data_IF_826343855703
#
_entry.id   IF_826343855703
#
_cell.length_a   1.000
_cell.length_b   1.000
_cell.length_c   1.000
_cell.angle_alpha   90.00
_cell.angle_beta   90.00
_cell.angle_gamma   90.00
#
_symmetry.space_group_name_H-M   'P 1'
#
loop_
_entity.id
_entity.type
_entity.pdbx_description
1 polymer ?
#
# COMPACT_ATOMS: atom_id res chain seq x y z
N UNK A 1 8.01 6.34 -16.54
CA UNK A 1 7.34 5.61 -15.41
C UNK A 1 7.12 5.07 -14.35
N UNK A 2 6.95 4.51 -13.33
CA UNK A 2 7.38 3.72 -12.39
C UNK A 2 6.78 2.38 -12.50
N UNK A 3 7.76 1.42 -12.97
CA UNK A 3 7.26 -0.19 -13.12
C UNK A 3 6.99 -0.68 -11.79
N UNK A 4 5.92 -0.81 -11.56
CA UNK A 4 5.03 -1.14 -10.04
C UNK A 4 5.69 -2.57 -9.89
N UNK A 5 5.80 -3.40 -10.86
CA UNK A 5 5.94 -5.06 -10.92
C UNK A 5 7.30 -5.49 -11.25
N UNK A 6 8.13 -4.41 -11.76
CA UNK A 6 9.53 -4.44 -11.49
C UNK A 6 10.48 -3.65 -11.02
N UNK A 7 9.88 -2.82 -9.82
CA UNK A 7 10.40 -2.19 -9.51
C UNK A 7 12.45 -1.88 -9.85
N UNK A 8 12.74 -0.91 -10.53
CA UNK A 8 14.28 -0.59 -10.34
C UNK A 8 15.01 0.51 -9.52
N UNK A 9 16.23 0.00 -9.06
CA UNK A 9 16.97 0.69 -8.38
C UNK A 9 18.14 1.51 -9.35
N UNK A 10 17.87 2.92 -9.21
CA UNK A 10 18.69 3.98 -10.33
C UNK A 10 18.20 5.37 -9.56
N UNK A 11 19.39 6.04 -9.97
CA UNK A 11 19.36 7.15 -9.63
C UNK A 11 18.20 8.27 -10.16
N UNK A 12 17.69 8.18 -11.20
CA UNK A 12 16.01 8.64 -11.21
C UNK A 12 15.19 8.17 -10.42
N UNK A 13 14.96 7.15 -9.60
CA UNK A 13 13.73 6.26 -8.93
C UNK A 13 14.24 6.09 -7.57
N UNK A 14 15.39 7.01 -7.22
CA UNK A 14 15.67 6.64 -5.26
C UNK A 14 14.29 6.92 -4.48
N UNK A 15 13.42 8.16 -4.93
CA UNK A 15 11.99 8.52 -3.73
C UNK A 15 11.13 7.78 -4.05
N UNK A 16 11.44 6.73 -5.31
CA UNK A 16 10.00 5.70 -5.22
C UNK A 16 10.13 4.20 -4.98
N UNK A 17 11.77 4.02 -5.32
CA UNK A 17 12.21 2.88 -5.53
C UNK A 17 11.77 1.79 -4.44
N UNK A 18 11.84 2.10 -3.28
CA UNK A 18 12.11 1.51 -1.83
C UNK A 18 10.28 0.97 -1.33
N UNK A 19 9.20 2.24 -2.08
CA UNK A 19 8.20 2.28 -1.06
C UNK A 19 7.47 0.93 -2.29
N UNK A 20 7.70 1.49 -3.60
CA UNK A 20 7.04 0.32 -4.20
C UNK A 20 8.01 -1.25 -4.32
N UNK A 21 9.00 -1.29 -4.26
CA UNK A 21 9.56 -2.45 -4.06
C UNK A 21 9.39 -3.49 -2.58
N UNK A 22 8.63 -2.28 -1.65
CA UNK A 22 8.25 -2.97 -0.27
C UNK A 22 6.47 -3.28 -0.03
N UNK A 23 5.87 -2.97 -0.80
CA UNK A 23 4.49 -3.01 -1.49
C UNK A 23 4.55 -4.06 -2.37
N UNK A 24 4.74 -3.73 -3.22
CA UNK A 24 5.05 -5.40 -4.32
C UNK A 24 5.43 -6.50 -3.49
N UNK A 25 6.80 -6.31 -2.96
CA UNK A 25 6.87 -7.30 -1.54
C UNK A 25 5.65 -8.39 -0.28
N UNK A 26 5.06 -6.55 -0.60
CA UNK A 26 3.85 -7.47 0.65
C UNK A 26 3.20 -7.68 -0.01
N UNK A 27 2.57 -7.31 -1.19
CA UNK A 27 1.33 -8.10 -2.00
C UNK A 27 1.76 -9.73 -2.50
N UNK A 28 2.66 -9.57 -3.01
CA UNK A 28 3.67 -11.20 -2.95
C UNK A 28 3.24 -12.06 -2.18
N UNK A 29 3.55 -11.27 -0.78
CA UNK A 29 3.32 -12.88 0.51
C UNK A 29 2.02 -13.30 0.40
N UNK A 30 0.73 -11.88 0.47
CA UNK A 30 -0.58 -12.23 0.71
C UNK A 30 -0.67 -13.24 -0.65
N UNK A 31 -0.30 -13.57 -1.86
CA UNK A 31 -1.29 -13.94 -2.72
C UNK A 31 -1.62 -15.13 -3.06
N UNK A 32 -0.96 -15.88 -1.96
CA UNK A 32 -1.98 -16.86 -2.09
C UNK A 32 -3.01 -17.43 -1.40
N UNK A 33 -3.71 -15.78 -0.81
CA UNK A 33 -5.04 -15.89 -0.02
C UNK A 33 -5.54 -15.52 -0.80
N UNK A 34 -5.69 -14.84 -1.71
CA UNK A 34 -6.18 -14.09 -2.71
C UNK A 34 -6.74 -14.90 -3.75
N UNK A 35 -8.60 -15.59 -3.79
CA UNK A 35 -9.11 -16.41 -4.54
C UNK A 35 -10.50 -16.29 -5.40
N UNK A 36 -11.31 -16.24 -5.92
CA UNK A 36 -12.70 -16.35 -7.04
C UNK A 36 -12.40 -14.56 -7.06
N UNK A 37 -13.65 -14.15 -6.57
CA UNK A 37 -14.22 -12.33 -7.27
C UNK A 37 -12.91 -11.36 -5.80
N UNK A 38 -12.15 -10.47 -6.72
CA UNK A 38 -11.60 -10.11 -5.59
C UNK A 38 -11.72 -8.68 -5.95
N UNK A 39 -11.87 -7.62 -5.44
CA UNK A 39 -12.23 -6.41 -5.37
C UNK A 39 -11.39 -5.42 -4.85
N UNK A 40 -10.96 -4.46 -5.84
CA UNK A 40 -9.66 -3.59 -5.64
C UNK A 40 -10.55 -2.60 -5.35
N UNK A 41 -10.51 -1.63 -3.84
CA UNK A 41 -10.61 -0.58 -3.50
C UNK A 41 -9.81 0.71 -3.57
N UNK A 42 -10.06 1.42 -4.42
CA UNK A 42 -9.14 2.56 -4.74
C UNK A 42 -7.91 1.87 -5.09
N UNK A 43 -8.56 1.36 -6.85
CA UNK A 43 -7.67 0.79 -7.83
C UNK A 43 -6.69 1.46 -8.22
N UNK A 44 -6.95 3.30 -8.35
CA UNK A 44 -6.05 4.23 -9.31
C UNK A 44 -5.68 3.45 -10.76
N UNK A 45 -4.38 3.18 -10.96
CA UNK A 45 -4.13 2.45 -12.27
C UNK A 45 -4.41 1.27 -12.32
N UNK A 46 -4.19 0.72 -11.19
CA UNK A 46 -4.68 -1.08 -11.25
C UNK A 46 -3.21 -1.72 -11.29
N UNK A 47 -1.81 -1.26 -10.58
CA UNK A 47 -0.64 -1.70 -10.86
C UNK A 47 -0.66 -3.11 -10.35
N UNK A 48 -1.15 -3.51 -9.35
CA UNK A 48 -1.03 -4.99 -8.90
C UNK A 48 -2.11 -5.92 -9.87
N UNK A 49 -3.00 -5.70 -10.86
CA UNK A 49 -3.80 -6.19 -11.03
C UNK A 49 -3.05 -8.01 -11.58
N UNK A 50 -2.68 -7.78 -12.81
CA UNK A 50 -1.51 -8.88 -12.94
C UNK A 50 -1.08 -9.84 -12.33
N UNK A 51 -0.44 -9.65 -11.23
CA UNK A 51 0.47 -9.65 -9.80
C UNK A 51 -0.91 -10.39 -9.41
N UNK A 52 -1.98 -9.96 -8.43
CA UNK A 52 -3.53 -10.50 -8.21
C UNK A 52 -4.05 -11.57 -9.17
N UNK A 53 -4.07 -11.16 -9.94
CA UNK A 53 -4.53 -12.42 -11.01
C UNK A 53 -3.63 -13.80 -11.27
N UNK A 54 -1.93 -13.77 -11.20
CA UNK A 54 -1.31 -14.82 -11.18
C UNK A 54 -0.74 -15.66 -9.97
N UNK A 55 -0.62 -17.24 -10.43
CA UNK A 55 -0.07 -17.75 -9.66
C UNK A 55 0.84 -17.46 -8.74
N UNK A 56 0.72 -17.67 -7.20
CA UNK A 56 0.10 -19.05 -6.65
C UNK A 56 -1.71 -18.51 -6.14
N UNK A 57 -1.67 -17.54 -6.58
CA UNK A 57 -3.54 -16.82 -5.95
C UNK A 57 -4.05 -17.20 -7.01
N UNK A 58 -5.25 -17.58 -6.57
CA UNK A 58 -6.64 -18.17 -7.26
C UNK A 58 -7.63 -17.58 -7.83
N UNK A 59 -7.22 -15.75 -7.52
CA UNK A 59 -7.78 -15.15 -8.03
C UNK A 59 -8.57 -15.33 -9.63
N UNK A 60 -9.87 -15.60 -9.45
CA UNK A 60 -10.24 -15.93 -11.07
C UNK A 60 -11.11 -14.21 -11.79
N UNK A 61 -11.69 -13.18 -11.34
CA UNK A 61 -12.14 -12.18 -11.44
C UNK A 61 -11.64 -11.01 -10.86
N UNK A 62 -10.93 -10.29 -11.51
CA UNK A 62 -10.83 -8.43 -10.73
C UNK A 62 -11.46 -7.38 -10.81
N UNK A 63 -11.78 -6.74 -9.99
CA UNK A 63 -13.00 -5.98 -9.85
C UNK A 63 -12.47 -4.64 -9.50
N UNK A 64 -12.59 -3.69 -10.10
CA UNK A 64 -11.78 -2.08 -9.71
C UNK A 64 -13.09 -1.08 -9.32
N UNK A 65 -12.90 -0.72 -8.06
CA UNK A 65 -13.90 0.61 -7.69
C UNK A 65 -12.90 1.53 -7.30
N UNK A 66 -13.35 2.90 -7.68
CA UNK A 66 -12.38 4.15 -7.69
C UNK A 66 -13.31 5.60 -7.77
N UNK A 67 -12.77 6.61 -6.86
CA UNK A 67 -13.69 7.98 -7.09
C UNK A 67 -13.67 8.24 -8.76
N UNK A 68 -15.00 8.94 -8.97
CA UNK A 68 -15.12 9.35 -10.48
C UNK A 68 -14.04 10.41 -11.13
N UNK A 69 -13.44 9.93 -12.16
CA UNK A 69 -12.06 10.56 -12.57
C UNK A 69 -10.54 10.35 -12.38
N UNK A 70 -10.47 9.33 -11.37
CA UNK A 70 -9.23 8.98 -10.32
C UNK A 70 -8.73 7.91 -11.56
N UNK A 71 -7.50 8.24 -11.97
CA UNK A 71 -6.55 6.92 -12.45
C UNK A 71 -6.56 6.19 -13.96
N UNK A 72 -7.10 5.55 -14.05
CA UNK A 72 -8.09 4.44 -15.03
C UNK A 72 -9.32 4.28 -14.82
N UNK A 73 -10.24 4.49 -15.73
CA UNK A 73 -11.52 4.11 -15.76
C UNK A 73 -11.45 2.96 -14.65
N UNK A 74 -12.52 3.17 -13.37
CA UNK A 74 -13.13 1.43 -12.86
C UNK A 74 -13.97 0.66 -13.84
N UNK A 75 -13.95 -0.33 -13.49
CA UNK A 75 -15.01 -1.37 -13.48
C UNK A 75 -16.46 -0.43 -12.44
N UNK A 76 -16.41 0.22 -11.26
CA UNK A 76 -17.01 0.56 -10.57
C UNK A 76 -16.78 2.16 -10.38
N UNK A 77 -17.13 3.18 -10.28
CA UNK A 77 -17.35 4.24 -9.54
C UNK A 77 -18.21 4.50 -8.07
N UNK A 78 -17.57 4.91 -7.17
CA UNK A 78 -18.11 4.61 -6.14
C UNK A 78 -18.10 6.51 -5.37
N UNK A 79 -19.14 6.88 -4.46
CA UNK A 79 -18.79 8.05 -3.70
C UNK A 79 -17.88 8.04 -2.79
N UNK A 80 -17.07 6.97 -2.02
CA UNK A 80 -15.75 7.23 -1.01
C UNK A 80 -16.35 6.30 0.53
N UNK A 81 -18.00 6.06 0.09
CA UNK A 81 -18.81 5.91 1.38
C UNK A 81 -19.08 4.84 1.00
N UNK A 82 -20.18 4.37 0.36
CA UNK A 82 -21.10 3.15 0.08
C UNK A 82 -20.21 2.39 -1.22
N UNK A 83 -19.64 1.23 -1.48
CA UNK A 83 -19.83 0.41 -2.37
C UNK A 83 -21.00 -0.26 -2.94
N UNK A 84 -21.22 0.24 -4.33
CA UNK A 84 -22.45 -0.04 -5.41
C UNK A 84 -22.60 -1.14 -5.59
N UNK A 85 -21.90 -2.50 -4.58
CA UNK A 85 -22.56 -3.80 -5.10
C UNK A 85 -23.19 -4.29 -3.60
N UNK A 86 -24.01 -5.11 -3.91
CA UNK A 86 -24.74 -6.29 -2.75
C UNK A 86 -24.30 -6.35 -1.67
N UNK A 87 -24.61 -6.94 -0.64
CA UNK A 87 -23.69 -7.92 0.49
C UNK A 87 -23.41 -8.98 0.21
N UNK A 88 -22.34 -9.51 0.48
CA UNK A 88 -21.61 -10.57 0.54
C UNK A 88 -21.27 -11.30 -0.72
N UNK A 89 -21.34 -10.34 -1.76
CA UNK A 89 -20.33 -10.53 -3.40
C UNK A 89 -19.26 -10.65 -3.79
N UNK A 90 -17.95 -10.40 -2.99
CA UNK A 90 -16.69 -10.69 -3.14
C UNK A 90 -15.89 -11.41 -2.47
N UNK A 91 -15.45 -12.06 -2.99
CA UNK A 91 -14.98 -13.33 -1.69
C UNK A 91 -12.77 -13.23 -1.69
N UNK A 92 -12.71 -11.45 -2.21
CA UNK A 92 -11.75 -11.03 -1.40
C UNK A 92 -11.57 -9.55 -1.62
N UNK A 93 -11.22 -8.64 -0.96
CA UNK A 93 -10.98 -7.53 -1.18
C UNK A 93 -9.74 -6.99 -0.77
N UNK A 94 -9.22 -5.90 -1.62
CA UNK A 94 -7.79 -5.57 -1.33
C UNK A 94 -7.97 -3.62 -1.43
N UNK A 95 -7.49 -2.98 -0.79
CA UNK A 95 -7.12 -1.56 -0.43
C UNK A 95 -5.82 -1.35 -0.05
N UNK A 96 -4.88 -0.95 -1.16
CA UNK A 96 -3.44 -0.14 -1.37
C UNK A 96 -3.30 1.23 -1.10
N UNK A 97 -2.67 1.73 -0.08
CA UNK A 97 -2.58 3.05 0.24
C UNK A 97 -3.67 3.65 -0.08
N UNK A 98 -4.65 3.70 0.66
CA UNK A 98 -6.15 3.87 0.34
C UNK A 98 -6.83 4.77 1.30
N UNK A 99 -6.52 3.56 2.91
CA UNK A 99 -7.32 4.99 3.88
C UNK A 99 -6.87 5.36 4.47
N UNK A 100 -5.24 6.16 4.18
CA UNK A 100 -5.03 7.47 4.44
C UNK A 100 -5.59 8.57 4.12
N UNK A 101 -6.22 8.50 2.47
CA UNK A 101 -6.77 8.98 2.00
C UNK A 101 -8.39 9.01 2.70
N UNK A 102 -9.11 8.46 3.24
CA UNK A 102 -10.06 8.24 3.36
C UNK A 102 -10.86 9.23 4.83
N UNK A 103 -11.47 10.40 4.83
CA UNK A 103 -12.13 10.82 6.27
C UNK A 103 -12.78 10.49 7.13
N UNK A 104 -12.98 8.83 6.93
CA UNK A 104 -14.11 7.70 7.80
C UNK A 104 -13.71 6.86 7.09
N UNK A 105 -12.24 6.21 7.67
CA UNK A 105 -11.43 4.80 7.52
C UNK A 105 -12.30 3.63 7.87
N UNK A 106 -13.03 3.73 9.55
CA UNK A 106 -13.94 2.75 9.86
C UNK A 106 -15.35 2.16 9.32
N UNK A 107 -15.67 3.52 8.45
CA UNK A 107 -16.80 3.34 7.83
C UNK A 107 -16.66 3.02 6.55
N UNK A 108 -15.43 2.98 5.75
CA UNK A 108 -14.86 2.24 4.43
C UNK A 108 -14.61 1.41 4.75
N UNK A 109 -14.00 0.64 6.00
CA UNK A 109 -13.93 -0.59 6.13
C UNK A 109 -15.07 -1.84 6.23
N UNK A 110 -15.82 -1.01 7.00
CA UNK A 110 -17.69 -1.63 7.39
C UNK A 110 -18.27 -2.03 6.02
N UNK A 111 -18.36 -0.87 4.91
CA UNK A 111 -18.54 -1.47 3.56
C UNK A 111 -17.75 -2.29 3.09
N UNK A 112 -16.72 -2.41 3.24
CA UNK A 112 -15.91 -3.65 2.45
C UNK A 112 -16.27 -4.88 3.33
N UNK A 113 -16.04 -4.86 4.47
CA UNK A 113 -16.52 -6.00 5.23
C UNK A 113 -18.16 -6.58 5.08
N UNK A 114 -19.00 -5.23 4.40
CA UNK A 114 -20.16 -5.47 4.08
C UNK A 114 -20.83 -6.41 2.63
N UNK A 115 -19.67 -6.17 1.71
CA UNK A 115 -19.63 -6.68 0.48
C UNK A 115 -18.81 -7.78 0.00
N UNK A 116 -17.76 -8.33 1.36
CA UNK A 116 -17.47 -9.54 1.77
C UNK A 116 -18.16 -10.62 1.94
N UNK A 117 -18.28 -11.97 1.70
CA UNK A 117 -18.71 -12.67 1.77
C UNK A 117 -17.98 -13.36 3.14
N UNK A 118 -18.85 -14.04 3.96
CA UNK A 118 -18.72 -14.62 5.33
C UNK A 118 -17.48 -15.69 5.27
N UNK A 119 -16.43 -15.40 5.91
CA UNK A 119 -14.99 -15.70 5.68
C UNK A 119 -14.06 -15.33 4.70
N UNK A 120 -14.96 -14.35 4.57
CA UNK A 120 -13.81 -13.47 2.79
C UNK A 120 -12.58 -12.86 3.06
N UNK A 121 -11.88 -12.62 2.58
CA UNK A 121 -9.94 -12.14 2.73
C UNK A 121 -10.32 -10.63 2.70
N UNK A 122 -9.75 -10.12 3.16
CA UNK A 122 -8.94 -8.44 3.08
C UNK A 122 -7.63 -8.74 3.21
N UNK A 123 -7.29 -7.84 2.62
CA UNK A 123 -6.28 -7.31 2.14
C UNK A 123 -5.54 -5.50 2.30
N UNK A 124 -5.15 -4.95 3.10
CA UNK A 124 -4.67 -4.11 2.81
C UNK A 124 -3.28 -3.02 2.85
N UNK A 125 -2.58 -2.11 2.85
CA UNK A 125 -1.38 -1.48 2.79
C UNK A 125 -1.57 -0.08 3.75
N UNK A 126 -0.98 0.36 4.48
CA UNK A 126 -1.18 1.84 4.31
C UNK A 126 0.41 2.00 4.95
N UNK A 127 0.53 3.58 4.73
CA UNK A 127 2.16 4.41 4.96
C UNK A 127 1.74 4.54 6.14
N UNK A 128 3.39 4.17 6.83
CA UNK A 128 3.62 4.99 7.97
C UNK A 128 5.01 6.25 8.08
N UNK A 129 5.62 6.16 7.55
CA UNK A 129 6.80 6.98 7.24
C UNK A 129 6.37 7.60 5.48
N UNK A 130 6.07 8.61 4.97
CA UNK A 130 5.80 8.78 3.63
C UNK A 130 4.93 10.37 3.81
N UNK A 131 5.71 11.33 2.84
CA UNK A 131 5.30 12.41 2.75
C UNK A 131 4.02 12.68 2.57
N UNK A 132 3.44 14.13 2.91
CA UNK A 132 2.22 14.34 2.37
C UNK A 132 2.12 14.46 0.85
N UNK A 133 0.79 13.79 0.28
CA UNK A 133 0.81 13.94 -1.15
C UNK A 133 -0.84 13.67 -1.20
N UNK A 134 -1.38 13.81 -2.27
CA UNK A 134 -2.94 13.78 -2.68
C UNK A 134 -3.48 15.00 -1.71
N UNK A 135 -2.88 16.15 -1.42
CA UNK A 135 -3.26 16.91 -0.76
C UNK A 135 -4.83 17.15 -1.51
N UNK A 136 -5.81 18.48 -0.61
CA UNK A 136 -5.95 17.88 0.70
C UNK A 136 -6.37 16.79 1.81
N UNK A 137 -6.33 15.64 0.95
CA UNK A 137 -7.43 14.09 1.38
C UNK A 137 -5.92 13.27 1.97
N UNK A 138 -4.57 13.71 2.28
CA UNK A 138 -4.01 12.54 3.05
C UNK A 138 -3.91 13.45 4.67
N UNK A 139 -5.05 11.87 5.52
CA UNK A 139 -5.30 12.37 6.41
C UNK A 139 -4.70 11.72 7.67
N UNK A 140 -4.57 10.40 7.06
CA UNK A 140 -3.94 9.48 8.33
C UNK A 140 -2.31 8.94 8.41
N UNK A 141 -1.99 8.35 9.46
CA UNK A 141 -0.96 7.88 9.42
C UNK A 141 -1.27 6.63 10.52
N UNK A 142 -1.20 5.40 10.38
CA UNK A 142 -1.86 4.64 11.21
C UNK A 142 -0.28 3.91 12.33
N UNK A 143 -0.59 3.56 13.39
CA UNK A 143 0.14 2.67 14.01
C UNK A 143 -0.55 1.41 14.05
N UNK A 144 -0.01 0.32 14.02
CA UNK A 144 -0.13 -0.93 14.41
C UNK A 144 -1.67 -0.87 15.51
N UNK A 145 -1.63 -0.26 16.33
CA UNK A 145 -3.02 -1.06 17.14
C UNK A 145 -3.81 0.16 17.00
N UNK A 146 -3.53 1.30 16.29
CA UNK A 146 -4.55 2.12 15.66
C UNK A 146 -5.05 1.09 14.75
N UNK A 147 -4.38 0.85 13.60
CA UNK A 147 -5.14 -0.39 12.72
C UNK A 147 -5.72 -1.55 13.02
N UNK A 148 -5.40 -2.25 13.97
CA UNK A 148 -5.61 -3.38 14.86
C UNK A 148 -7.10 -2.79 15.08
N UNK A 149 -7.35 -2.04 15.76
CA UNK A 149 -8.54 -1.38 16.26
C UNK A 149 -10.08 -1.10 15.53
N UNK A 150 -9.34 -0.58 14.20
CA UNK A 150 -10.48 -0.15 13.16
C UNK A 150 -10.88 -1.47 12.65
N UNK A 151 -9.73 -2.43 12.30
CA UNK A 151 -10.24 -3.89 12.14
C UNK A 151 -11.14 -4.48 12.53
N UNK A 152 -10.99 -4.39 14.05
CA UNK A 152 -11.89 -5.16 14.85
C UNK A 152 -13.68 -4.43 14.68
N UNK A 153 -13.27 -3.18 15.06
CA UNK A 153 -14.81 -2.42 15.09
C UNK A 153 -15.14 -2.71 13.62
N UNK A 154 -14.88 -2.87 12.48
CA UNK A 154 -15.63 -3.29 10.92
C UNK A 154 -15.46 -4.37 11.07
N UNK A 155 -15.91 -5.38 11.82
CA UNK A 155 -15.42 -7.15 11.53
C UNK A 155 -14.84 -7.98 11.24
N UNK A 156 -13.32 -7.66 11.54
CA UNK A 156 -12.05 -8.41 11.22
C UNK A 156 -11.46 -8.44 12.70
N UNK A 157 -11.61 -8.80 13.24
CA UNK A 157 -11.33 -9.20 14.36
C UNK A 157 -9.67 -9.97 15.30
N UNK A 158 -9.59 -10.76 14.12
CA UNK A 158 -8.55 -11.54 14.17
C UNK A 158 -7.26 -11.22 12.83
N UNK A 159 -7.19 -9.71 12.65
CA UNK A 159 -6.03 -9.47 11.24
C UNK A 159 -4.88 -9.77 12.68
N UNK A 160 -4.03 -10.00 10.93
CA UNK A 160 -2.55 -10.19 11.30
C UNK A 160 -2.18 -8.80 10.66
N UNK A 161 -0.78 -7.81 11.41
CA UNK A 161 -0.42 -6.81 10.69
C UNK A 161 0.49 -7.34 10.70
N UNK A 162 1.78 -6.17 9.91
CA UNK A 162 3.31 -6.84 9.62
C UNK A 162 3.78 -5.47 9.28
N UNK A 163 5.06 -5.06 9.22
CA UNK A 163 5.57 -4.30 8.40
C UNK A 163 6.18 -4.73 6.80
N UNK A 164 5.94 -3.42 6.18
CA UNK A 164 6.09 -3.73 4.68
C UNK A 164 7.86 -3.97 5.18
N UNK A 165 8.42 -2.90 5.47
CA UNK A 165 9.51 -3.11 5.64
C UNK A 165 10.50 -2.20 6.98
N UNK A 166 11.41 -2.77 7.20
CA UNK A 166 12.34 -2.73 8.26
C UNK A 166 13.10 -1.28 8.81
N UNK A 167 14.31 -1.65 9.60
CA UNK A 167 14.94 0.03 10.09
C UNK A 167 15.77 0.55 9.33
N UNK A 168 16.49 -0.20 7.81
CA UNK A 168 17.02 -0.08 6.47
C UNK A 168 16.55 0.20 5.55
N UNK A 169 15.27 -0.23 5.47
CA UNK A 169 14.23 0.21 4.29
C UNK A 169 13.86 0.95 4.46
N UNK A 170 13.55 1.66 5.71
CA UNK A 170 13.48 3.21 6.43
C UNK A 170 14.35 4.11 5.84
N UNK A 171 15.69 3.84 6.33
CA UNK A 171 16.61 4.92 6.11
C UNK A 171 16.66 4.72 4.34
N UNK A 172 16.45 4.33 3.86
CA UNK A 172 17.18 3.65 2.35
C UNK A 172 15.64 4.92 1.37
N UNK A 173 14.44 4.69 2.29
CA UNK A 173 13.23 5.60 1.57
C UNK A 173 13.52 6.93 2.32
N UNK A 174 13.78 7.28 3.61
CA UNK A 174 13.86 8.34 3.69
C UNK A 174 15.32 9.44 3.13
N UNK A 175 16.65 8.70 2.69
CA UNK A 175 17.15 9.10 1.91
C UNK A 175 17.34 9.40 0.40
N UNK A 176 16.45 9.32 0.11
CA UNK A 176 15.91 8.45 -1.63
C UNK A 176 14.94 9.90 -1.64
N UNK A 177 13.78 10.20 -0.84
CA UNK A 177 13.13 11.06 -0.73
C UNK A 177 13.55 12.40 -0.45
N UNK A 178 14.59 12.73 0.78
CA UNK A 178 15.76 13.56 0.58
C UNK A 178 16.27 14.32 -0.70
N UNK A 179 16.49 13.17 -0.88
CA UNK A 179 18.07 13.41 -3.00
C UNK A 179 16.69 13.93 -3.56
N UNK A 180 15.93 13.59 -3.89
CA UNK A 180 14.84 13.14 -5.01
C UNK A 180 13.62 14.29 -4.87
N UNK A 181 12.80 14.61 -3.59
CA UNK A 181 12.16 15.39 -3.48
C UNK A 181 12.45 16.88 -2.91
N UNK A 182 13.76 16.97 -2.74
CA UNK A 182 14.24 18.61 -2.11
C UNK A 182 13.77 19.52 -3.06
N UNK A 183 13.39 20.40 -2.87
CA UNK A 183 12.41 21.74 -3.47
C UNK A 183 13.92 22.26 -4.02
N UNK A 184 14.17 22.30 -5.16
CA UNK A 184 15.42 22.80 -5.69
C UNK A 184 15.30 23.71 -6.94
N UNK A 185 15.41 25.25 -6.78
CA UNK A 185 15.00 26.19 -7.66
C UNK A 185 15.97 27.00 -8.38
N UNK A 186 17.39 26.57 -8.20
CA UNK A 186 18.90 26.73 -9.17
C UNK A 186 18.99 25.46 -9.56
N UNK A 187 20.04 25.96 -11.19
CA UNK A 187 20.71 25.31 -11.87
C UNK A 187 21.78 24.57 -11.01
N UNK A 188 22.33 24.78 -9.98
CA UNK A 188 23.32 24.40 -8.85
C UNK A 188 22.50 23.37 -8.31
N UNK A 189 21.54 23.57 -7.75
CA UNK A 189 20.48 22.59 -7.13
C UNK A 189 20.50 21.37 -8.00
N UNK A 190 20.08 21.43 -9.09
CA UNK A 190 20.18 20.32 -10.49
C UNK A 190 21.46 19.41 -10.23
N UNK A 191 22.42 20.11 -10.69
CA UNK A 191 23.75 19.53 -10.54
C UNK A 191 24.08 18.80 -8.65
N UNK A 192 24.03 19.09 -8.08
CA UNK A 192 23.76 18.47 -6.63
C UNK A 192 23.15 17.26 -6.43
N UNK A 193 21.91 17.69 -6.96
CA UNK A 193 20.36 16.50 -6.69
C UNK A 193 21.27 15.56 -8.00
N UNK A 194 22.05 15.54 -8.73
CA UNK A 194 22.07 14.78 -9.58
C UNK A 194 23.33 14.00 -9.27
N UNK A 195 24.31 14.63 -8.53
CA UNK A 195 25.79 14.08 -7.85
C UNK A 195 24.93 13.34 -6.65
N UNK A 196 24.15 13.57 -6.08
CA UNK A 196 23.52 13.11 -4.99
C UNK A 196 22.88 11.77 -4.87
N UNK A 197 22.40 12.18 -6.18
CA UNK A 197 21.45 10.76 -6.56
C UNK A 197 22.42 9.33 -6.91
N UNK A 198 23.45 9.62 -7.96
CA UNK A 198 24.45 8.71 -7.52
C UNK A 198 25.13 8.12 -6.89
N UNK A 199 25.96 9.51 -6.34
CA UNK A 199 26.63 9.01 -4.81
C UNK A 199 25.57 8.18 -3.60
N UNK A 200 24.60 7.83 -3.79
CA UNK A 200 24.33 7.11 -2.66
C UNK A 200 23.02 6.42 -3.26
N UNK A 201 23.41 6.27 -4.36
CA UNK A 201 22.23 5.12 -5.51
C UNK A 201 23.08 3.65 -4.76
N UNK A 202 24.24 3.10 -4.55
CA UNK A 202 24.72 1.96 -3.90
C UNK A 202 24.18 1.97 -2.87
N UNK A 203 24.23 3.35 -1.92
CA UNK A 203 24.20 2.88 -0.18
C UNK A 203 22.20 2.53 -0.42
N UNK A 204 21.84 3.48 -0.55
CA UNK A 204 20.05 2.87 -1.20
C UNK A 204 19.85 1.57 -1.30
N UNK A 205 20.44 1.19 -2.29
CA UNK A 205 20.50 -0.30 -2.96
C UNK A 205 20.54 -1.24 -1.79
N UNK A 206 22.21 -0.71 -1.43
CA UNK A 206 22.38 -2.11 -0.07
C UNK A 206 21.83 -1.94 0.99
N UNK A 207 21.33 -1.05 1.33
CA UNK A 207 20.31 -0.84 2.80
C UNK A 207 19.22 -1.82 2.15
N UNK A 208 18.44 -1.65 0.99
CA UNK A 208 17.45 -2.21 0.63
C UNK A 208 17.55 -3.55 0.64
N UNK A 209 19.05 -4.04 0.02
CA UNK A 209 18.92 -5.50 0.10
C UNK A 209 19.21 -6.40 1.99
N UNK A 210 20.14 -5.31 2.38
CA UNK A 210 20.38 -5.69 4.20
C UNK A 210 18.94 -5.53 4.63
N UNK A 211 17.79 -4.90 4.55
CA UNK A 211 16.58 -4.97 5.22
C UNK A 211 15.87 -5.90 5.31
N UNK A 212 15.72 -5.85 6.92
CA UNK A 212 15.36 -6.83 7.54
C UNK A 212 13.45 -6.70 8.19
N UNK A 213 12.39 -6.69 8.04
CA UNK A 213 11.31 -6.77 7.93
C UNK A 213 11.55 -7.31 9.53
N UNK A 214 11.15 -6.21 11.05
CA UNK A 214 10.87 -7.01 12.32
C UNK A 214 9.72 -8.16 12.17
N UNK A 215 10.23 -8.70 12.72
CA UNK A 215 9.08 -9.87 13.44
C UNK A 215 7.98 -9.57 14.31
N UNK A 216 8.14 -8.47 15.31
CA UNK A 216 7.13 -8.55 16.02
C UNK A 216 7.01 -6.76 16.39
N UNK A 217 5.76 -6.05 16.23
CA UNK A 217 5.29 -4.77 15.69
C UNK A 217 5.64 -4.46 17.92
N UNK A 218 6.38 -3.11 18.06
CA UNK A 218 6.70 -2.71 19.89
C UNK A 218 6.81 -1.80 19.56
N UNK A 219 7.28 -1.06 21.04
CA UNK A 219 8.45 -0.15 21.43
C UNK A 219 9.76 -0.01 20.43
N UNK A 220 10.34 1.17 20.15
CA UNK A 220 11.46 1.18 18.90
C UNK A 220 11.07 0.31 17.89
N UNK A 221 10.69 0.07 17.52
CA UNK A 221 9.91 -0.85 15.77
C UNK A 221 10.28 0.31 15.25
N UNK A 222 11.20 0.72 13.94
CA UNK A 222 11.31 1.51 12.64
C UNK A 222 10.63 0.46 12.15
N UNK A 223 9.70 1.42 10.92
CA UNK A 223 9.13 0.58 9.87
C UNK A 223 8.54 1.91 8.46
N UNK A 224 8.13 1.04 7.51
CA UNK A 224 8.23 2.37 6.45
C UNK A 224 6.33 2.52 6.22
N UNK A 225 6.04 1.22 6.06
CA UNK A 225 4.54 1.01 6.43
C UNK A 225 3.87 -0.43 6.81
N UNK A 226 2.96 -0.52 6.61
CA UNK A 226 2.05 -1.77 7.34
C UNK A 226 1.23 -2.88 6.45
N UNK A 227 1.37 -3.19 6.75
CA UNK A 227 0.06 -4.68 5.75
C UNK A 227 -0.45 -5.31 6.93
N UNK A 228 -1.87 -5.51 6.41
CA UNK A 228 -2.84 -6.33 7.08
C UNK A 228 -3.84 -7.49 5.96
N UNK A 229 -3.12 -8.48 7.15
CA UNK A 229 -4.46 -9.94 6.33
C UNK A 229 -5.27 -10.17 7.57
N UNK A 230 -6.48 -10.27 7.09
CA UNK A 230 -8.09 -10.56 7.75
C UNK A 230 -8.89 -11.15 7.26
N UNK A 231 -9.81 -11.57 7.61
CA UNK A 231 -10.66 -12.51 7.38
C UNK A 231 -12.35 -11.97 8.31
N UNK A 232 -12.95 -12.13 6.68
CA UNK A 232 -14.53 -11.48 7.68
C UNK A 232 -15.31 -12.51 8.75
N UNK A 233 -15.36 -12.42 10.25
CA UNK A 233 -15.98 -13.17 10.91
C UNK A 233 -17.57 -13.79 9.86
N UNK A 234 -17.16 -15.46 10.50
CA UNK A 234 -18.72 -16.12 9.64
C UNK A 234 -19.99 -15.57 10.33
#
# INVERSE_FOLDING_TARGET
>A
MIDYLAPQCRPSTLDSYGNVLLLRSAIERARCNFYGDVLDVGCGHMPYRSLVLSEPSRATRYISVDLPGVGNAPDIEWDGRMIPLPDARVDCAMLTEVLEHCADPEGVLKEVCRVLRPGGFLYLTVPFIWPMHDVPHDEFRYTSYCLQRLLANAGFPNASIEATGGRHALLAVVLGLWVRRRALTSRVHVVTKAVLSVVLWPVIWSLMRMDKRPEKLGESTLLVGLSACAYKSA
#
